data_IF_480181527672
#
_entry.id   IF_480181527672
#
_cell.length_a   1.000
_cell.length_b   1.000
_cell.length_c   1.000
_cell.angle_alpha   90.00
_cell.angle_beta   90.00
_cell.angle_gamma   90.00
#
_symmetry.space_group_name_H-M   'P 1'
#
loop_
_entity.id
_entity.type
_entity.pdbx_description
1 polymer ?
#
# COMPACT_ATOMS: atom_id res chain seq x y z
N UNK A 1 -12.53 -15.16 28.95
CA UNK A 1 -12.26 -17.02 28.37
C UNK A 1 -12.00 -16.77 26.87
N UNK A 2 -12.34 -16.15 26.26
CA UNK A 2 -12.02 -16.47 24.34
C UNK A 2 -10.19 -15.48 24.46
N UNK A 3 -9.66 -15.04 25.22
CA UNK A 3 -8.40 -14.64 24.75
C UNK A 3 -7.52 -15.84 25.11
N UNK A 4 -7.50 -17.30 25.53
CA UNK A 4 -6.79 -18.37 25.36
C UNK A 4 -7.24 -19.13 24.31
N UNK A 5 -7.82 -18.72 23.32
CA UNK A 5 -7.34 -19.22 21.84
C UNK A 5 -6.17 -19.32 21.32
N UNK A 6 -4.78 -19.57 21.54
CA UNK A 6 -3.40 -19.03 20.91
C UNK A 6 -3.56 -18.42 19.84
N UNK A 7 -2.65 -16.92 19.78
CA UNK A 7 -2.51 -16.88 18.60
C UNK A 7 -2.40 -17.47 17.91
N UNK A 8 -2.54 -18.45 16.43
CA UNK A 8 -2.62 -19.20 15.61
C UNK A 8 -0.71 -19.21 15.55
N UNK A 9 0.13 -19.21 16.14
CA UNK A 9 1.45 -19.76 15.79
C UNK A 9 1.54 -20.54 15.01
N UNK A 10 1.14 -20.84 13.52
CA UNK A 10 1.49 -21.35 12.85
C UNK A 10 3.02 -21.86 13.08
N UNK A 11 3.68 -23.26 13.44
CA UNK A 11 4.96 -23.40 13.45
C UNK A 11 5.44 -23.38 12.00
N UNK A 12 6.82 -22.29 12.33
CA UNK A 12 7.20 -21.91 11.03
C UNK A 12 8.15 -22.82 9.91
N UNK A 13 7.10 -24.41 10.01
CA UNK A 13 7.08 -25.73 9.05
C UNK A 13 7.80 -24.68 7.56
N UNK A 14 8.60 -25.15 6.68
CA UNK A 14 8.66 -25.11 5.55
C UNK A 14 7.47 -25.19 4.43
N UNK A 15 6.51 -25.72 4.66
CA UNK A 15 5.03 -25.84 4.20
C UNK A 15 4.29 -24.21 4.55
N UNK A 16 4.13 -24.19 5.91
CA UNK A 16 3.67 -23.14 6.10
C UNK A 16 4.12 -21.91 5.46
N UNK A 17 5.39 -22.02 5.51
CA UNK A 17 6.39 -20.69 4.95
C UNK A 17 6.16 -20.62 3.49
N UNK A 18 6.10 -21.44 2.84
CA UNK A 18 5.51 -21.56 1.10
C UNK A 18 4.31 -20.85 1.10
N UNK A 19 3.15 -21.45 1.91
CA UNK A 19 1.78 -20.86 1.66
C UNK A 19 2.14 -19.05 2.37
N UNK A 20 2.77 -19.16 3.42
CA UNK A 20 2.50 -17.84 4.03
C UNK A 20 3.29 -16.59 2.54
N UNK A 21 4.44 -17.25 2.26
CA UNK A 21 5.20 -16.30 1.29
C UNK A 21 4.17 -16.24 -0.29
N UNK A 22 3.69 -17.41 -0.60
CA UNK A 22 2.26 -17.09 -1.82
C UNK A 22 1.27 -16.49 -1.35
N UNK A 23 0.88 -16.56 -0.42
CA UNK A 23 -0.11 -15.53 0.17
C UNK A 23 0.09 -14.02 0.48
N UNK A 24 1.10 -13.61 0.59
CA UNK A 24 1.85 -12.22 1.09
C UNK A 24 2.20 -11.36 -0.43
N UNK A 25 2.88 -11.95 -0.85
CA UNK A 25 3.45 -11.61 -2.33
C UNK A 25 2.03 -10.96 -2.84
N UNK A 26 0.67 -12.03 -2.97
CA UNK A 26 -0.30 -11.35 -3.49
C UNK A 26 -0.75 -10.29 -3.04
N UNK A 27 -1.19 -10.36 -1.77
CA UNK A 27 -1.39 -8.93 -0.73
C UNK A 27 -0.66 -7.50 -1.09
N UNK A 28 0.44 -7.66 -1.25
CA UNK A 28 1.63 -6.58 -1.82
C UNK A 28 1.08 -5.94 -3.33
N UNK A 29 0.55 -7.00 -4.37
CA UNK A 29 -0.29 -6.50 -5.43
C UNK A 29 -1.26 -5.71 -5.59
N UNK A 30 -2.09 -5.67 -4.28
CA UNK A 30 -3.23 -5.52 -4.70
C UNK A 30 -3.09 -3.49 -3.72
N UNK A 31 -4.05 -2.59 -4.28
CA UNK A 31 -3.74 -1.50 -3.70
C UNK A 31 -4.36 -1.16 -2.38
N UNK A 32 -3.83 -1.15 -1.33
CA UNK A 32 -4.23 -0.75 -0.11
C UNK A 32 -4.44 -1.86 1.32
N UNK A 33 -3.63 -2.92 0.70
CA UNK A 33 -3.06 -4.63 1.09
C UNK A 33 -1.79 -5.12 1.35
N UNK A 34 -1.17 -5.39 3.00
CA UNK A 34 0.01 -5.16 3.24
C UNK A 34 -0.15 -6.39 3.32
N UNK A 35 1.29 -7.01 2.81
CA UNK A 35 1.66 -8.63 2.70
C UNK A 35 2.47 -8.72 4.05
N UNK A 36 2.90 -7.67 4.64
CA UNK A 36 3.31 -7.99 6.35
C UNK A 36 2.18 -8.07 7.63
N UNK A 37 1.16 -7.53 7.06
CA UNK A 37 -0.14 -7.48 7.73
C UNK A 37 -0.81 -8.85 7.81
N UNK A 38 -0.77 -9.25 6.65
CA UNK A 38 -0.99 -10.48 6.11
C UNK A 38 -0.71 -11.77 6.99
N UNK A 39 0.87 -11.70 6.87
CA UNK A 39 1.61 -12.70 7.31
C UNK A 39 1.38 -12.42 9.49
N UNK A 40 1.09 -11.24 9.80
CA UNK A 40 0.35 -11.31 11.03
C UNK A 40 -0.73 -12.16 11.28
N UNK A 41 -1.37 -11.92 10.66
CA UNK A 41 -3.28 -12.55 10.47
C UNK A 41 -2.64 -13.77 10.71
N UNK A 42 -1.84 -14.55 9.90
CA UNK A 42 -1.48 -15.70 9.69
C UNK A 42 -0.61 -16.31 11.10
N UNK A 43 -0.29 -15.26 11.32
CA UNK A 43 0.82 -15.73 12.96
C UNK A 43 2.19 -16.12 12.46
N UNK A 44 2.33 -15.93 10.92
CA UNK A 44 3.99 -16.31 10.41
C UNK A 44 5.04 -15.09 10.50
N UNK A 45 4.08 -13.88 10.76
CA UNK A 45 5.15 -12.46 10.79
C UNK A 45 6.30 -12.89 11.74
N UNK A 46 6.30 -13.55 13.02
CA UNK A 46 7.73 -13.93 13.61
C UNK A 46 8.87 -14.48 13.35
N UNK A 47 7.82 -15.58 12.32
CA UNK A 47 8.83 -16.91 12.51
C UNK A 47 9.39 -16.22 11.15
N UNK A 48 8.87 -15.42 9.96
CA UNK A 48 9.82 -14.96 9.07
C UNK A 48 10.51 -13.95 9.71
N UNK A 49 10.14 -13.00 10.95
CA UNK A 49 11.56 -12.44 10.95
C UNK A 49 12.28 -12.71 11.70
N UNK A 50 12.50 -13.85 12.47
CA UNK A 50 13.68 -14.84 13.03
C UNK A 50 13.83 -15.85 11.88
N UNK A 51 13.48 -15.92 11.22
CA UNK A 51 14.74 -17.02 10.11
C UNK A 51 15.15 -16.24 9.13
N UNK A 52 14.58 -14.14 9.05
CA UNK A 52 15.36 -13.44 8.39
C UNK A 52 16.48 -13.21 8.91
N UNK A 53 16.91 -12.84 10.42
CA UNK A 53 17.53 -12.25 11.51
C UNK A 53 18.93 -13.75 11.58
N UNK A 54 17.96 -14.93 11.48
CA UNK A 54 19.16 -16.23 11.58
C UNK A 54 19.65 -16.81 10.17
N UNK A 55 19.06 -15.57 9.39
CA UNK A 55 19.66 -16.44 7.67
C UNK A 55 19.28 -18.12 7.88
N UNK A 56 18.14 -18.14 8.76
CA UNK A 56 17.83 -19.60 8.36
C UNK A 56 17.11 -20.46 7.06
N UNK A 57 17.92 -20.63 6.04
CA UNK A 57 18.23 -21.13 4.65
C UNK A 57 16.86 -22.00 4.63
N UNK A 58 16.91 -22.85 5.35
CA UNK A 58 15.29 -24.47 5.38
C UNK A 58 14.08 -23.65 5.61
N UNK A 59 13.64 -22.16 6.16
CA UNK A 59 12.47 -21.51 6.12
C UNK A 59 12.94 -20.62 4.93
N UNK A 60 13.66 -19.67 4.62
CA UNK A 60 13.66 -19.11 3.61
C UNK A 60 13.59 -19.10 2.37
N UNK A 61 14.46 -19.99 2.17
CA UNK A 61 14.37 -21.09 0.53
C UNK A 61 12.68 -21.41 -0.02
N UNK A 62 11.62 -22.48 0.95
CA UNK A 62 10.44 -22.43 0.62
C UNK A 62 9.86 -21.27 0.53
N UNK A 63 9.77 -20.12 1.54
CA UNK A 63 9.48 -19.09 1.55
C UNK A 63 9.39 -17.93 0.17
N UNK A 64 10.35 -17.74 0.04
CA UNK A 64 10.52 -17.60 -1.44
C UNK A 64 10.43 -18.24 -2.63
N UNK A 65 10.50 -19.60 -3.13
CA UNK A 65 9.93 -20.21 -4.04
C UNK A 65 7.81 -20.24 -3.95
N UNK A 66 7.39 -19.83 -2.82
CA UNK A 66 6.07 -19.46 -2.48
C UNK A 66 5.79 -18.40 -2.77
N UNK A 67 6.94 -17.32 -2.55
CA UNK A 67 6.40 -15.94 -2.85
C UNK A 67 6.46 -15.80 -4.17
N UNK A 68 7.17 -16.51 -5.14
CA UNK A 68 7.64 -16.49 -6.79
C UNK A 68 6.93 -17.06 -7.24
N UNK A 69 6.14 -18.22 -6.95
CA UNK A 69 4.70 -19.40 -7.45
C UNK A 69 3.93 -18.62 -7.44
N UNK A 70 3.53 -17.90 -6.39
CA UNK A 70 2.32 -17.03 -5.78
C UNK A 70 2.25 -16.15 -7.14
N UNK A 71 3.75 -14.98 -6.94
CA UNK A 71 3.49 -13.62 -7.71
C UNK A 71 2.94 -14.46 -9.20
N UNK A 72 3.51 -15.54 -9.65
CA UNK A 72 3.41 -15.87 -11.78
C UNK A 72 1.54 -16.64 -11.38
N UNK A 73 1.22 -17.33 -10.64
CA UNK A 73 0.30 -17.81 -10.42
C UNK A 73 -0.62 -16.44 -10.16
N UNK A 74 -0.74 -15.62 -9.68
CA UNK A 74 -1.49 -14.17 -9.38
C UNK A 74 -1.53 -13.27 -10.86
N UNK A 75 -0.19 -13.00 -10.79
CA UNK A 75 -0.40 -12.18 -12.20
C UNK A 75 -1.23 -12.88 -13.29
N UNK A 76 -0.58 -14.49 -13.35
CA UNK A 76 -1.64 -14.77 -14.03
C UNK A 76 -3.39 -14.80 -14.38
N UNK A 77 -3.74 -14.69 -13.36
CA UNK A 77 -5.11 -14.65 -12.52
C UNK A 77 -5.54 -13.29 -12.86
N UNK A 78 -4.84 -12.46 -12.48
CA UNK A 78 -5.17 -10.99 -12.70
C UNK A 78 -5.14 -10.53 -14.23
N UNK A 79 -3.99 -10.95 -15.05
CA UNK A 79 -4.14 -10.74 -16.47
C UNK A 79 -5.33 -12.03 -17.20
N UNK A 80 -6.19 -12.74 -17.03
CA UNK A 80 -7.02 -13.07 -17.44
C UNK A 80 -8.29 -12.77 -16.64
N UNK A 81 -8.52 -11.93 -15.68
CA UNK A 81 -9.58 -11.16 -15.12
C UNK A 81 -9.53 -9.98 -15.35
N UNK A 82 -8.63 -9.38 -16.08
CA UNK A 82 -8.27 -7.89 -16.55
C UNK A 82 -8.98 -8.10 -18.03
N UNK A 83 -8.85 -9.42 -18.67
CA UNK A 83 -9.33 -9.46 -20.17
C UNK A 83 -10.63 -9.91 -19.99
N UNK A 84 -11.56 -10.37 -19.21
CA UNK A 84 -12.90 -10.62 -19.13
C UNK A 84 -13.38 -9.38 -18.14
N UNK A 85 -13.45 -8.76 -17.39
CA UNK A 85 -13.87 -7.78 -16.73
C UNK A 85 -13.03 -6.47 -16.68
N UNK A 86 -12.28 -5.91 -17.43
CA UNK A 86 -11.60 -4.45 -17.33
C UNK A 86 -12.54 -3.94 -17.02
N UNK A 87 -13.37 -3.07 -17.51
CA UNK A 87 -14.23 -2.12 -17.07
C UNK A 87 -14.42 -1.87 -15.47
N UNK A 88 -14.98 -2.90 -15.23
CA UNK A 88 -15.46 -3.51 -13.26
C UNK A 88 -13.92 -3.18 -13.25
N UNK A 89 -12.85 -3.56 -13.15
CA UNK A 89 -11.43 -3.61 -12.37
C UNK A 89 -11.39 -1.87 -12.40
N UNK A 90 -11.39 -1.37 -13.83
CA UNK A 90 -10.73 -0.05 -14.18
C UNK A 90 -11.71 1.11 -12.76
N UNK A 91 -13.24 0.97 -13.10
CA UNK A 91 -13.74 1.38 -12.31
C UNK A 91 -13.18 1.34 -10.57
N UNK A 92 -13.37 0.03 -10.41
CA UNK A 92 -12.46 -0.03 -8.94
C UNK A 92 -10.97 0.37 -8.15
N UNK A 93 -10.73 0.59 -9.44
CA UNK A 93 -9.28 1.07 -8.83
C UNK A 93 -9.30 2.75 -9.17
N UNK A 94 -10.31 3.24 -9.73
CA UNK A 94 -10.82 4.57 -9.75
C UNK A 94 -11.66 4.95 -8.44
N UNK A 95 -12.20 4.10 -7.77
CA UNK A 95 -12.97 4.13 -6.82
C UNK A 95 -11.70 4.33 -5.67
N UNK A 96 -10.79 3.52 -5.55
CA UNK A 96 -9.74 3.26 -5.09
C UNK A 96 -8.71 4.50 -4.84
N UNK A 97 -8.39 4.79 -6.07
CA UNK A 97 -7.56 6.16 -6.01
C UNK A 97 -8.32 7.40 -5.60
N UNK A 98 -9.58 7.78 -5.45
CA UNK A 98 -10.57 8.70 -5.32
C UNK A 98 -10.42 8.51 -3.71
N UNK A 99 -11.06 7.49 -3.19
CA UNK A 99 -10.27 7.37 -1.92
C UNK A 99 -9.53 7.69 -0.95
N UNK A 100 -8.19 7.93 -1.82
CA UNK A 100 -6.89 8.02 -1.33
C UNK A 100 -6.47 9.43 -1.66
N UNK A 101 -7.35 10.10 -2.40
CA UNK A 101 -7.73 11.53 -2.65
C UNK A 101 -7.71 12.53 -0.98
N UNK A 102 -8.73 11.90 -0.77
CA UNK A 102 -8.84 12.82 0.67
C UNK A 102 -8.00 12.71 1.68
N UNK A 103 -7.15 11.80 1.90
CA UNK A 103 -5.64 11.30 2.84
C UNK A 103 -4.61 12.23 1.98
N UNK A 104 -4.52 11.94 0.73
CA UNK A 104 -3.46 13.19 0.08
C UNK A 104 -4.10 14.69 0.30
N UNK A 105 -4.83 15.16 0.38
CA UNK A 105 -5.46 16.73 0.74
C UNK A 105 -4.51 17.17 1.71
N UNK A 106 -3.76 18.53 1.26
CA UNK A 106 -2.55 19.18 1.92
C UNK A 106 -3.17 19.64 2.92
N UNK A 107 -4.35 20.06 3.10
CA UNK A 107 -4.61 21.07 4.36
C UNK A 107 -5.45 20.27 5.53
N UNK A 108 -4.63 19.59 6.20
CA UNK A 108 -5.38 18.46 7.19
C UNK A 108 -5.25 19.49 8.13
N UNK A 109 -5.95 19.03 9.53
CA UNK A 109 -5.85 19.34 10.95
C UNK A 109 -5.34 18.12 11.99
N UNK A 110 -4.40 18.01 12.38
CA UNK A 110 -4.03 17.50 13.26
C UNK A 110 -4.45 18.04 14.72
N UNK A 111 -5.40 16.12 15.00
CA UNK A 111 -6.51 16.57 16.18
C UNK A 111 -5.86 15.88 17.58
N UNK A 112 -5.16 14.93 17.10
CA UNK A 112 -4.46 14.40 18.41
C UNK A 112 -3.12 13.71 18.09
N UNK A 113 -2.28 13.95 18.87
CA UNK A 113 -0.55 13.71 18.84
C UNK A 113 -0.60 12.22 19.83
N UNK A 114 0.55 11.05 19.06
CA UNK A 114 1.02 10.21 20.01
C UNK A 114 2.26 10.38 20.11
N UNK A 115 2.85 10.09 21.22
CA UNK A 115 4.00 10.54 21.34
C UNK A 115 4.59 9.03 21.81
N UNK A 116 5.72 9.00 20.50
CA UNK A 116 6.49 7.83 20.20
C UNK A 116 7.03 7.01 21.19
N UNK A 117 7.21 6.03 21.22
CA UNK A 117 8.31 5.04 21.98
C UNK A 117 9.83 5.93 22.58
N UNK A 118 10.24 6.37 21.43
CA UNK A 118 11.79 7.04 21.02
C UNK A 118 11.55 8.51 21.73
N UNK A 119 10.24 8.91 22.57
CA UNK A 119 10.59 10.11 23.17
C UNK A 119 10.78 11.49 22.72
N UNK A 120 11.40 11.74 21.45
CA UNK A 120 11.54 12.56 20.56
C UNK A 120 10.53 13.11 19.43
N UNK A 121 9.46 12.77 19.26
CA UNK A 121 8.63 12.94 18.05
C UNK A 121 7.02 12.21 18.20
N UNK A 122 6.51 13.32 18.06
CA UNK A 122 5.49 13.60 17.84
C UNK A 122 4.60 13.43 16.56
N UNK A 123 3.88 11.68 16.59
CA UNK A 123 3.08 11.61 15.55
C UNK A 123 2.11 12.28 15.31
N UNK A 124 1.22 12.56 14.22
CA UNK A 124 -0.33 13.24 14.59
C UNK A 124 -1.02 11.70 14.20
N UNK A 125 -1.84 11.58 14.86
CA UNK A 125 -2.37 10.21 14.70
C UNK A 125 -3.87 10.30 14.34
N UNK A 126 -4.73 11.44 14.41
CA UNK A 126 -5.98 11.74 13.46
C UNK A 126 -5.72 13.17 12.90
N UNK A 127 -5.81 13.11 11.75
CA UNK A 127 -6.20 13.90 10.79
C UNK A 127 -7.27 14.08 9.93
N UNK A 128 -7.98 15.09 10.51
CA UNK A 128 -9.10 15.53 9.50
C UNK A 128 -8.95 16.75 8.52
N UNK A 129 -9.06 16.41 6.92
CA UNK A 129 -9.54 17.09 5.89
C UNK A 129 -10.49 18.21 6.15
N UNK A 130 -9.54 19.42 6.16
CA UNK A 130 -10.44 20.80 6.22
C UNK A 130 -10.02 21.70 4.92
N UNK A 131 -10.62 22.99 4.74
CA UNK A 131 -10.61 23.80 3.46
C UNK A 131 -9.42 24.42 4.29
N UNK A 132 -8.20 25.27 2.70
CA UNK A 132 -7.52 25.98 3.16
C UNK A 132 -7.88 27.11 4.29
N UNK A 133 -9.21 27.68 3.46
CA UNK A 133 -9.53 28.59 4.34
C UNK A 133 -9.50 28.93 6.15
N UNK A 134 -10.20 27.22 6.13
CA UNK A 134 -10.04 26.76 7.46
C UNK A 134 -8.94 26.36 8.09
N UNK A 135 -7.89 25.48 7.45
CA UNK A 135 -6.69 25.39 7.96
C UNK A 135 -6.18 26.76 8.56
N UNK A 136 -6.02 27.81 7.51
CA UNK A 136 -5.39 29.11 7.84
C UNK A 136 -6.06 29.67 9.15
N UNK A 137 -7.39 29.68 9.21
CA UNK A 137 -8.13 30.23 10.74
C UNK A 137 -7.65 29.28 11.73
N UNK A 138 -7.55 28.01 11.55
CA UNK A 138 -6.87 26.85 13.10
C UNK A 138 -5.37 26.97 12.99
N UNK A 139 -4.41 26.69 12.50
CA UNK A 139 -3.38 26.92 12.20
C UNK A 139 -2.54 28.12 12.58
N UNK A 140 -3.27 29.55 11.76
CA UNK A 140 -2.14 30.74 11.67
C UNK A 140 -1.60 30.63 10.32
N UNK A 141 -1.11 29.34 10.08
CA UNK A 141 -0.16 29.30 9.42
C UNK A 141 -0.69 29.89 7.63
N UNK A 142 -0.12 30.41 6.53
CA UNK A 142 -0.83 30.56 5.74
C UNK A 142 -1.17 29.46 4.58
N UNK A 143 -1.98 29.24 3.89
CA UNK A 143 -2.37 27.67 3.24
C UNK A 143 -1.67 27.96 1.80
N UNK A 144 -0.60 28.62 1.35
CA UNK A 144 0.32 28.80 0.20
C UNK A 144 -0.56 28.51 -0.57
N UNK A 145 -1.57 28.63 -0.77
CA UNK A 145 -2.48 28.68 -2.45
C UNK A 145 -1.74 28.97 -3.89
N UNK A 146 -0.18 29.33 -3.39
CA UNK A 146 0.13 30.22 -4.95
C UNK A 146 0.85 28.76 -5.23
N UNK A 147 1.42 28.45 -4.26
CA UNK A 147 2.55 27.68 -4.49
C UNK A 147 2.44 25.53 -4.58
N UNK A 148 0.93 25.79 -4.35
CA UNK A 148 0.20 24.65 -4.31
C UNK A 148 -0.51 24.47 -6.06
N UNK A 149 -1.22 25.68 -6.81
CA UNK A 149 -1.50 25.84 -7.85
C UNK A 149 -0.43 25.35 -8.80
N UNK A 150 0.98 26.15 -8.52
CA UNK A 150 2.29 25.90 -9.58
C UNK A 150 2.52 24.53 -9.44
N UNK A 151 2.43 23.69 -8.32
CA UNK A 151 3.15 22.66 -8.23
C UNK A 151 2.16 21.58 -8.92
N UNK A 152 0.38 21.68 -8.77
CA UNK A 152 -0.39 21.48 -9.30
C UNK A 152 -0.61 20.87 -11.10
N UNK A 153 -0.36 22.86 -11.58
CA UNK A 153 0.31 23.03 -12.47
C UNK A 153 1.49 22.89 -13.26
N UNK A 154 2.34 22.30 -12.63
CA UNK A 154 3.41 21.58 -13.08
C UNK A 154 3.42 20.08 -13.33
N UNK A 155 2.57 19.65 -12.39
CA UNK A 155 2.41 17.87 -12.62
C UNK A 155 1.40 17.73 -13.61
N UNK A 156 0.14 18.82 -13.72
CA UNK A 156 -0.52 18.79 -15.25
C UNK A 156 0.40 18.54 -16.30
N UNK A 157 0.95 19.72 -16.76
CA UNK A 157 2.10 19.47 -17.56
C UNK A 157 2.96 18.00 -18.11
N UNK A 158 3.85 17.88 -16.68
CA UNK A 158 4.52 16.59 -16.53
C UNK A 158 3.94 15.00 -17.19
N UNK A 159 2.11 15.51 -16.65
CA UNK A 159 1.35 14.24 -17.44
C UNK A 159 1.49 14.21 -18.91
N UNK A 160 0.65 16.00 -19.21
CA UNK A 160 0.47 15.45 -20.33
C UNK A 160 1.28 15.39 -21.35
N UNK A 161 2.48 16.05 -20.92
CA UNK A 161 4.02 15.89 -21.65
C UNK A 161 4.60 14.17 -21.87
N UNK A 162 4.07 13.37 -20.82
CA UNK A 162 4.34 11.69 -20.81
C UNK A 162 3.17 10.99 -21.69
N UNK A 163 1.94 11.99 -21.97
CA UNK A 163 1.00 11.20 -22.83
C UNK A 163 1.33 11.51 -24.40
N UNK A 164 2.08 12.48 -24.40
CA UNK A 164 2.69 12.91 -26.09
C UNK A 164 3.77 11.97 -26.17
N UNK A 165 4.37 11.70 -24.97
CA UNK A 165 5.97 11.21 -25.72
C UNK A 165 5.31 9.84 -25.62
N UNK A 166 4.05 9.52 -24.87
CA UNK A 166 3.99 7.62 -24.39
C UNK A 166 3.21 7.19 -26.05
N UNK A 167 2.47 8.00 -26.46
CA UNK A 167 1.37 7.91 -27.92
C UNK A 167 2.38 7.46 -29.04
N UNK A 168 2.27 5.70 -29.11
CA UNK A 168 3.24 5.46 -30.73
C UNK A 168 2.53 5.73 -31.92
N UNK A 169 3.35 6.31 -32.29
CA UNK A 169 3.54 6.81 -33.86
C UNK A 169 2.46 5.95 -34.35
N UNK A 170 0.98 6.17 -34.60
CA UNK A 170 0.26 5.61 -35.64
C UNK A 170 0.61 5.66 -36.84
N UNK A 171 1.31 3.86 -37.39
CA UNK A 171 2.06 4.51 -38.61
C UNK A 171 0.66 3.85 -39.41
N UNK A 172 -0.08 4.53 -39.83
CA UNK A 172 -1.10 4.40 -40.97
C UNK A 172 -0.27 3.59 -42.25
N UNK A 173 -0.77 2.51 -42.42
CA UNK A 173 -0.17 1.65 -43.86
C UNK A 173 -1.38 0.74 -43.78
#
# INVERSE_FOLDING_TARGET
LLQRLLPVTLEATPGAMFMGGAVAICAWILPGISGSFLLLLLGLYSGVLAAVASLAWAQLIPFALGAGLGLIAFANVLKRLFHHVRDWILMFLIGLMLGTLVRLWPWQQVTSYQLQASGTEQVPLVQNPVMPGVFESLTGEPAQLSVAGLSAGFAIVLVYGFERLSQPRRTDV
#
